data_IF_430467045913
#
_entry.id   IF_430467045913
#
_cell.length_a   1.000
_cell.length_b   1.000
_cell.length_c   1.000
_cell.angle_alpha   90.00
_cell.angle_beta   90.00
_cell.angle_gamma   90.00
#
_symmetry.space_group_name_H-M   'P 1'
#
loop_
_entity.id
_entity.type
_entity.pdbx_description
1 polymer ?
#
# COMPACT_ATOMS: atom_id res chain seq x y z
N UNK A 1 -23.64 11.90 -6.02
CA UNK A 1 -22.52 11.12 -5.50
C UNK A 1 -21.96 10.07 -6.26
N UNK A 2 -20.90 11.16 -6.62
CA UNK A 2 -19.87 10.01 -7.69
C UNK A 2 -18.65 10.42 -7.51
N UNK A 3 -17.99 10.05 -6.68
CA UNK A 3 -16.61 10.95 -6.75
C UNK A 3 -15.59 9.39 -6.33
N UNK A 4 -16.10 8.40 -5.73
CA UNK A 4 -14.86 7.24 -5.61
C UNK A 4 -14.66 6.29 -6.21
N UNK A 5 -15.59 5.90 -7.20
CA UNK A 5 -15.30 5.47 -8.05
C UNK A 5 -14.01 5.88 -9.32
N UNK A 6 -14.31 7.19 -9.24
CA UNK A 6 -12.79 7.56 -10.05
C UNK A 6 -11.87 7.66 -9.90
N UNK A 7 -11.50 8.31 -8.13
CA UNK A 7 -10.74 8.11 -7.56
C UNK A 7 -9.64 6.79 -7.43
N UNK A 8 -10.12 5.50 -7.52
CA UNK A 8 -9.59 4.30 -7.68
C UNK A 8 -9.61 3.36 -9.07
N UNK A 9 -10.32 4.20 -9.61
CA UNK A 9 -9.45 3.89 -10.51
C UNK A 9 -8.56 4.90 -11.45
N UNK A 10 -8.32 6.53 -10.98
CA UNK A 10 -6.81 6.57 -11.17
C UNK A 10 -5.58 6.04 -10.42
N UNK A 11 -5.62 5.64 -9.09
CA UNK A 11 -4.94 4.88 -8.09
C UNK A 11 -4.49 3.70 -9.34
N UNK A 12 -5.71 2.53 -9.80
CA UNK A 12 -4.66 1.51 -10.34
C UNK A 12 -4.64 1.79 -11.76
N UNK A 13 -4.84 2.91 -12.31
CA UNK A 13 -3.73 3.43 -13.61
C UNK A 13 -2.78 3.34 -13.41
N UNK A 14 -2.30 4.00 -12.58
CA UNK A 14 -1.18 4.89 -12.04
C UNK A 14 -0.33 3.72 -11.69
N UNK A 15 -0.52 2.84 -10.66
CA UNK A 15 0.35 1.66 -10.31
C UNK A 15 0.47 0.95 -11.22
N UNK A 16 -0.39 0.50 -12.23
CA UNK A 16 0.06 -0.26 -13.48
C UNK A 16 0.59 0.03 -14.19
N UNK A 17 0.86 1.39 -14.04
CA UNK A 17 1.80 1.77 -15.01
C UNK A 17 3.10 1.74 -14.96
N UNK A 18 4.08 0.98 -13.56
CA UNK A 18 4.56 0.99 -12.91
C UNK A 18 5.45 -0.58 -13.52
N UNK A 19 6.57 -0.46 -14.48
CA UNK A 19 6.91 -1.85 -14.76
C UNK A 19 7.24 -2.79 -13.85
N UNK A 20 6.95 -4.03 -13.76
CA UNK A 20 7.26 -5.35 -12.52
C UNK A 20 8.19 -5.69 -13.01
N UNK A 21 9.12 -5.75 -13.83
CA UNK A 21 9.67 -6.82 -14.82
C UNK A 21 10.84 -7.13 -14.80
N UNK A 22 11.24 -6.67 -13.57
CA UNK A 22 12.84 -6.61 -12.98
C UNK A 22 13.62 -5.66 -14.00
N UNK A 23 13.13 -4.88 -14.77
CA UNK A 23 14.36 -3.76 -14.89
C UNK A 23 14.31 -2.80 -13.86
N UNK A 24 15.78 -2.10 -14.02
CA UNK A 24 16.11 -1.14 -13.23
C UNK A 24 14.96 0.58 -12.88
N UNK A 25 14.51 1.10 -11.53
CA UNK A 25 13.65 2.32 -11.52
C UNK A 25 13.77 3.08 -12.77
N UNK A 26 12.98 3.63 -12.98
CA UNK A 26 13.44 4.77 -14.43
C UNK A 26 13.58 5.52 -13.64
N UNK A 27 13.04 6.18 -12.36
CA UNK A 27 13.63 7.32 -11.27
C UNK A 27 15.05 7.19 -11.10
N UNK A 28 14.75 6.49 -10.60
CA UNK A 28 16.41 6.08 -10.05
C UNK A 28 17.27 5.46 -10.24
N UNK A 29 17.48 4.89 -11.05
CA UNK A 29 18.14 3.33 -11.67
C UNK A 29 18.59 2.63 -10.64
N UNK A 30 18.25 2.56 -9.52
CA UNK A 30 18.13 1.80 -8.63
C UNK A 30 17.43 -0.06 -8.94
N UNK A 31 18.12 -0.98 -8.92
CA UNK A 31 18.14 -2.48 -9.25
C UNK A 31 16.41 -3.02 -8.83
N UNK A 32 15.64 -3.40 -9.37
CA UNK A 32 14.40 -3.68 -9.71
C UNK A 32 14.74 -5.08 -8.20
N UNK A 33 13.63 -4.19 -6.84
CA UNK A 33 13.02 -5.42 -6.06
C UNK A 33 11.59 -4.58 -5.24
N UNK A 34 10.95 -5.66 -4.74
CA UNK A 34 9.06 -4.74 -4.36
C UNK A 34 9.52 -3.13 -3.76
N UNK A 35 10.75 -3.13 -2.78
CA UNK A 35 10.99 -2.32 -2.15
C UNK A 35 11.25 -0.82 -3.35
N UNK A 36 12.04 -1.08 -4.20
CA UNK A 36 11.91 0.20 -5.35
C UNK A 36 10.68 0.27 -6.13
N UNK A 37 10.17 -1.17 -6.70
CA UNK A 37 8.90 -0.97 -7.46
C UNK A 37 7.48 0.12 -6.41
N UNK A 38 7.69 -0.25 -5.02
CA UNK A 38 6.63 0.58 -3.96
C UNK A 38 6.76 2.28 -4.09
N UNK A 39 8.36 2.06 -4.02
CA UNK A 39 8.99 3.65 -4.20
C UNK A 39 8.69 4.96 -5.57
N UNK A 40 8.88 3.68 -6.18
CA UNK A 40 8.22 4.56 -8.09
C UNK A 40 6.92 4.53 -7.91
N UNK A 41 5.94 3.82 -7.85
CA UNK A 41 4.60 3.77 -7.31
C UNK A 41 3.96 4.78 -6.92
N UNK A 42 4.68 4.98 -5.72
CA UNK A 42 4.38 5.84 -4.42
C UNK A 42 5.09 7.69 -5.36
N UNK A 43 5.99 7.31 -5.66
CA UNK A 43 6.21 9.19 -7.09
C UNK A 43 5.49 9.12 -7.96
N UNK A 44 5.13 8.25 -8.65
CA UNK A 44 4.09 8.68 -9.62
C UNK A 44 2.50 8.81 -9.14
N UNK A 45 2.56 8.56 -8.14
CA UNK A 45 1.07 8.51 -7.43
C UNK A 45 1.07 10.28 -6.96
N UNK A 46 2.07 10.75 -6.45
CA UNK A 46 2.71 11.94 -5.69
C UNK A 46 2.61 13.03 -7.33
N UNK A 47 3.36 12.68 -8.11
CA UNK A 47 3.60 13.11 -9.13
C UNK A 47 2.15 13.84 -10.19
N UNK A 48 1.40 12.44 -10.15
CA UNK A 48 0.14 12.63 -10.67
C UNK A 48 -0.89 13.38 -9.74
N UNK A 49 -0.38 13.80 -8.74
CA UNK A 49 -1.59 14.43 -7.51
C UNK A 49 -2.52 13.65 -7.14
N UNK A 50 -2.46 12.67 -7.30
CA UNK A 50 -3.34 11.82 -6.68
C UNK A 50 -2.98 11.38 -5.09
N UNK A 51 -1.64 10.85 -4.83
CA UNK A 51 -1.70 11.30 -2.88
C UNK A 51 -0.56 12.62 -3.25
N UNK A 52 -0.24 12.88 -1.82
CA UNK A 52 0.69 14.09 -1.80
C UNK A 52 1.54 13.56 -0.64
N UNK A 53 2.66 12.96 -0.90
CA UNK A 53 3.45 12.99 -0.05
C UNK A 53 4.54 13.83 1.15
N UNK A 54 3.85 13.48 2.44
CA UNK A 54 4.84 14.54 3.04
C UNK A 54 6.30 15.47 3.48
N UNK A 55 6.88 14.06 2.39
CA UNK A 55 8.35 14.62 2.30
C UNK A 55 8.88 13.80 0.84
N UNK A 56 10.25 13.82 0.77
CA UNK A 56 10.62 12.80 -0.28
C UNK A 56 10.62 11.66 -0.58
N UNK A 57 10.52 11.12 -1.24
CA UNK A 57 9.71 9.28 -0.94
C UNK A 57 11.36 8.63 -0.53
N UNK A 58 12.35 9.48 -0.44
CA UNK A 58 13.69 8.30 0.26
C UNK A 58 13.89 8.98 1.73
N UNK A 59 13.61 10.02 2.07
CA UNK A 59 13.48 10.51 3.43
C UNK A 59 12.19 9.62 4.14
N UNK A 60 10.87 9.61 3.44
CA UNK A 60 9.49 9.38 4.16
C UNK A 60 9.70 7.42 4.23
N UNK A 61 10.63 6.89 3.58
CA UNK A 61 11.78 5.29 3.49
C UNK A 61 12.15 5.29 4.68
N UNK A 62 13.29 5.90 4.98
CA UNK A 62 14.09 6.56 6.12
C UNK A 62 13.38 6.10 7.59
N UNK A 63 12.22 7.33 7.36
CA UNK A 63 11.46 7.33 8.31
C UNK A 63 10.71 6.31 8.65
N UNK A 64 10.40 5.35 7.79
CA UNK A 64 8.43 4.68 8.08
C UNK A 64 9.79 3.42 8.51
N UNK A 65 11.16 3.31 7.86
CA UNK A 65 11.98 1.83 8.57
C UNK A 65 12.76 2.33 9.66
N UNK A 66 12.71 3.69 10.47
CA UNK A 66 13.24 3.72 11.72
C UNK A 66 12.34 3.49 12.79
N UNK A 67 10.90 3.87 12.46
CA UNK A 67 9.65 3.56 13.35
C UNK A 67 9.31 2.70 13.32
N UNK A 68 9.63 1.04 12.16
CA UNK A 68 9.10 0.14 12.42
C UNK A 68 10.01 -0.67 13.13
N UNK A 69 11.46 -0.04 13.09
CA UNK A 69 12.00 -0.44 13.71
C UNK A 69 12.31 -0.67 15.34
N UNK A 70 11.10 0.92 15.92
CA UNK A 70 11.69 1.15 17.15
C UNK A 70 10.17 0.27 17.81
N UNK A 71 9.24 -0.07 16.76
CA UNK A 71 7.91 -0.69 16.87
C UNK A 71 8.35 -2.07 16.82
N UNK A 72 8.85 -2.48 16.41
CA UNK A 72 9.46 -3.86 16.31
C UNK A 72 9.06 -4.99 17.24
N UNK A 73 9.62 -4.39 18.51
CA UNK A 73 9.09 -5.01 19.59
C UNK A 73 8.08 -5.44 20.03
N UNK A 74 7.08 -3.84 20.31
CA UNK A 74 5.76 -4.00 19.99
C UNK A 74 4.81 -5.14 19.18
N UNK A 75 5.16 -4.36 17.97
CA UNK A 75 4.74 -6.04 16.20
C UNK A 75 4.99 -7.52 16.79
N UNK A 76 5.82 -7.37 17.34
CA UNK A 76 6.26 -9.34 17.78
C UNK A 76 5.41 -9.35 18.84
N UNK A 77 4.66 -8.67 19.52
CA UNK A 77 4.20 -9.02 20.62
C UNK A 77 2.36 -9.06 19.98
N UNK A 78 2.09 -8.67 18.90
CA UNK A 78 0.57 -8.67 18.80
C UNK A 78 -0.17 -7.25 18.88
N UNK A 79 0.79 -6.49 19.59
CA UNK A 79 -0.31 -5.01 20.39
C UNK A 79 -0.49 -3.83 19.49
N UNK A 80 -0.23 -4.24 18.04
CA UNK A 80 -0.47 -3.08 17.28
C UNK A 80 -1.30 -3.96 15.86
N UNK A 81 -1.71 -5.15 15.89
CA UNK A 81 -2.69 -5.63 14.94
C UNK A 81 -3.86 -5.78 15.35
N UNK A 82 -4.54 -4.92 16.07
CA UNK A 82 -6.29 -5.13 15.85
C UNK A 82 -6.86 -4.62 14.87
N UNK A 83 -6.72 -5.95 13.71
CA UNK A 83 -7.97 -5.55 13.04
C UNK A 83 -9.28 -5.66 13.85
N UNK A 84 -10.18 -4.97 13.74
CA UNK A 84 -11.49 -4.67 14.38
C UNK A 84 -12.15 -6.19 13.42
N UNK A 85 -12.67 -6.94 14.22
CA UNK A 85 -13.97 -7.93 13.58
C UNK A 85 -14.48 -6.96 13.36
N UNK A 86 -15.04 -6.57 12.45
CA UNK A 86 -16.57 -6.25 12.22
C UNK A 86 -17.46 -7.18 12.44
N UNK A 87 -17.98 -7.76 13.58
CA UNK A 87 -19.00 -8.53 13.62
C UNK A 87 -20.17 -8.91 12.89
N UNK A 88 -20.56 -7.79 11.57
CA UNK A 88 -21.36 -8.07 10.88
C UNK A 88 -20.96 -8.95 9.54
N UNK A 89 -19.74 -9.53 9.37
CA UNK A 89 -19.17 -10.80 8.37
C UNK A 89 -19.73 -11.82 8.49
N UNK A 90 -19.97 -12.08 9.99
CA UNK A 90 -20.25 -13.47 10.10
C UNK A 90 -21.35 -14.67 9.81
N UNK A 91 -22.59 -13.43 9.44
CA UNK A 91 -24.01 -13.84 9.55
C UNK A 91 -24.30 -13.99 8.00
N UNK A 92 -23.89 -15.41 7.45
CA UNK A 92 -24.72 -16.16 6.14
C UNK A 92 -24.27 -16.97 5.77
N UNK A 93 -23.58 -17.54 6.22
CA UNK A 93 -22.91 -19.47 5.47
C UNK A 93 -23.53 -20.70 5.63
N UNK A 94 -24.23 -20.65 7.18
CA UNK A 94 -25.23 -21.87 7.27
C UNK A 94 -26.38 -22.12 6.67
N UNK A 95 -27.11 -21.18 5.93
CA UNK A 95 -28.58 -21.21 5.21
C UNK A 95 -28.44 -21.89 4.39
N UNK A 96 -27.18 -23.01 3.42
CA UNK A 96 -27.34 -23.53 2.16
C UNK A 96 -26.65 -25.70 2.19
N UNK A 97 -27.44 -25.90 3.32
CA UNK A 97 -27.57 -27.41 3.34
C UNK A 97 -28.36 -28.05 4.54
N UNK A 98 -29.57 -28.28 3.85
CA UNK A 98 -30.65 -29.18 3.93
C UNK A 98 -31.60 -29.66 2.84
N UNK A 99 -31.18 -30.35 2.20
CA UNK A 99 -31.66 -31.04 1.59
C UNK A 99 -31.79 -32.74 1.86
#
# INVERSE_FOLDING_TARGET
MSSLSGTVSVVIQVIQSIPADSRPSQWTGETFNCKTWLKDALAALDASGTIRLPMGIDDLFRVARHRGIEKLAEAELGHDANVENDPEDDMDYERLGNG
#
